data_IF_826045466574
#
_entry.id   IF_826045466574
#
_cell.length_a   1.000
_cell.length_b   1.000
_cell.length_c   1.000
_cell.angle_alpha   90.00
_cell.angle_beta   90.00
_cell.angle_gamma   90.00
#
_symmetry.space_group_name_H-M   'P 1'
#
loop_
_entity.id
_entity.type
_entity.pdbx_description
1 polymer ?
#
# COMPACT_ATOMS: atom_id res chain seq x y z
N UNK A 1 53.60 30.95 -17.35
CA UNK A 1 53.04 30.41 -15.87
C UNK A 1 51.63 30.36 -15.11
N UNK A 2 50.93 31.62 -15.41
CA UNK A 2 49.62 32.49 -15.09
C UNK A 2 48.80 31.77 -15.62
N UNK A 3 49.41 31.35 -17.29
CA UNK A 3 47.88 30.79 -18.12
C UNK A 3 47.48 29.12 -17.84
N UNK A 4 48.65 28.90 -17.25
CA UNK A 4 48.70 26.90 -17.35
C UNK A 4 47.83 26.54 -15.59
N UNK A 5 47.69 27.58 -14.54
CA UNK A 5 47.54 27.67 -13.48
C UNK A 5 45.70 27.56 -13.40
N UNK A 6 45.12 29.01 -13.80
CA UNK A 6 43.98 28.74 -14.72
C UNK A 6 43.82 28.23 -15.21
N UNK A 7 43.63 27.50 -16.39
CA UNK A 7 43.76 26.46 -17.04
C UNK A 7 43.13 25.01 -16.01
N UNK A 8 44.09 25.01 -14.73
CA UNK A 8 44.10 23.61 -14.10
C UNK A 8 42.92 24.53 -13.82
N UNK A 9 42.80 25.58 -12.87
CA UNK A 9 41.11 25.70 -12.28
C UNK A 9 40.12 25.51 -12.79
N UNK A 10 40.14 26.17 -14.34
CA UNK A 10 38.95 25.81 -15.05
C UNK A 10 38.57 24.18 -15.00
N UNK A 11 39.39 22.92 -15.50
CA UNK A 11 39.49 22.01 -15.41
C UNK A 11 38.88 21.40 -14.46
N UNK A 12 39.26 21.14 -13.12
CA UNK A 12 39.17 21.02 -12.07
C UNK A 12 37.26 21.60 -11.87
N UNK A 13 36.89 23.03 -11.56
CA UNK A 13 36.08 23.52 -11.48
C UNK A 13 34.78 22.55 -12.75
N UNK A 14 35.54 22.02 -13.78
CA UNK A 14 34.28 21.53 -14.79
C UNK A 14 34.16 20.01 -14.27
N UNK A 15 35.24 19.38 -13.55
CA UNK A 15 35.12 17.93 -12.99
C UNK A 15 34.11 17.84 -12.04
N UNK A 16 33.82 19.11 -11.17
CA UNK A 16 32.95 18.79 -10.06
C UNK A 16 31.82 19.46 -9.92
N UNK A 17 31.47 19.71 -11.14
CA UNK A 17 29.80 19.88 -12.21
C UNK A 17 29.08 19.09 -12.51
N UNK A 18 30.29 17.47 -12.90
CA UNK A 18 30.03 16.76 -13.58
C UNK A 18 29.45 15.61 -12.46
N UNK A 19 29.45 15.90 -11.49
CA UNK A 19 28.90 15.27 -10.17
C UNK A 19 27.89 14.71 -9.84
N UNK A 20 27.22 15.66 -10.48
CA UNK A 20 25.52 15.26 -10.19
C UNK A 20 24.85 14.12 -11.23
N UNK A 21 25.40 13.07 -10.93
CA UNK A 21 24.71 11.62 -11.87
C UNK A 21 23.07 11.81 -10.67
N UNK A 22 22.53 11.14 -11.91
CA UNK A 22 20.71 10.93 -10.96
C UNK A 22 21.30 9.72 -10.54
N UNK A 23 20.90 10.07 -8.96
CA UNK A 23 21.06 9.18 -7.55
C UNK A 23 19.63 8.56 -7.43
N UNK A 24 18.53 8.16 -8.73
CA UNK A 24 18.04 7.71 -8.97
C UNK A 24 17.85 5.98 -8.77
N UNK A 25 18.15 6.08 -7.59
CA UNK A 25 18.46 4.79 -7.06
C UNK A 25 16.65 3.54 -7.44
N UNK A 26 16.21 3.42 -8.93
CA UNK A 26 14.98 2.60 -8.36
C UNK A 26 15.36 1.47 -7.69
N UNK A 27 14.95 1.25 -6.71
CA UNK A 27 15.19 -0.39 -5.97
C UNK A 27 14.84 -1.60 -7.02
N UNK A 28 15.75 -1.77 -7.22
CA UNK A 28 15.68 -3.58 -8.02
C UNK A 28 15.15 -4.86 -7.64
N UNK A 29 14.53 -4.49 -5.98
CA UNK A 29 13.95 -5.68 -5.44
C UNK A 29 12.43 -5.11 -4.73
N UNK A 30 11.89 -3.90 -5.52
CA UNK A 30 10.47 -3.47 -5.36
C UNK A 30 10.61 -3.05 -6.94
N UNK A 31 8.93 -3.41 -6.78
CA UNK A 31 8.11 -2.85 -8.15
C UNK A 31 7.39 -1.06 -7.85
N UNK A 32 7.98 -0.74 -8.80
CA UNK A 32 7.64 1.07 -8.94
C UNK A 32 6.62 1.21 -9.65
N UNK A 33 6.25 2.21 -10.13
CA UNK A 33 4.67 2.16 -10.81
C UNK A 33 5.44 1.91 -12.10
N UNK A 34 6.61 2.72 -12.76
CA UNK A 34 6.90 2.57 -13.90
C UNK A 34 7.34 1.49 -14.37
N UNK A 35 7.88 0.18 -13.24
CA UNK A 35 8.06 -1.16 -13.83
C UNK A 35 6.85 -2.01 -13.35
N UNK A 36 5.99 -2.29 -12.87
CA UNK A 36 4.81 -2.90 -12.29
C UNK A 36 3.57 -3.03 -13.56
N UNK A 37 3.59 -1.56 -14.10
CA UNK A 37 2.39 -1.38 -15.34
C UNK A 37 2.86 -2.05 -16.80
N UNK A 38 3.22 -3.36 -16.60
CA UNK A 38 4.18 -3.48 -18.32
C UNK A 38 2.84 -4.84 -18.84
N UNK A 39 2.24 -5.57 -18.09
CA UNK A 39 1.34 -6.35 -18.89
C UNK A 39 -0.11 -6.35 -18.14
N UNK A 40 -1.21 -6.95 -18.65
CA UNK A 40 -2.50 -7.15 -18.68
C UNK A 40 -2.23 -8.42 -17.33
N UNK A 41 -1.79 -9.37 -17.35
CA UNK A 41 -1.06 -10.04 -16.36
C UNK A 41 -0.74 -9.31 -15.07
N UNK A 42 -0.48 -8.24 -14.92
CA UNK A 42 0.51 -7.54 -13.57
C UNK A 42 -0.76 -6.74 -13.36
N UNK A 43 -1.83 -5.65 -14.33
CA UNK A 43 -2.79 -5.18 -13.98
C UNK A 43 -4.02 -6.51 -13.39
N UNK A 44 -4.47 -7.44 -14.01
CA UNK A 44 -4.81 -8.44 -13.41
C UNK A 44 -4.83 -8.88 -12.12
N UNK A 45 -3.47 -9.18 -11.64
CA UNK A 45 -2.93 -8.97 -10.17
C UNK A 45 -3.45 -8.15 -9.27
N UNK A 46 -3.56 -6.58 -9.70
CA UNK A 46 -4.07 -5.19 -8.71
C UNK A 46 -5.55 -6.34 -8.45
N UNK A 47 -6.65 -6.05 -9.45
CA UNK A 47 -7.90 -6.46 -9.50
C UNK A 47 -8.10 -7.58 -8.95
N UNK A 48 -7.07 -9.07 -8.84
CA UNK A 48 -7.27 -9.98 -7.76
C UNK A 48 -6.93 -9.58 -6.65
N UNK A 49 -6.13 -8.55 -6.09
CA UNK A 49 -6.01 -7.94 -5.10
C UNK A 49 -6.90 -7.60 -4.48
N UNK A 50 -7.47 -6.40 -4.98
CA UNK A 50 -9.03 -5.99 -4.53
C UNK A 50 -9.90 -6.83 -4.25
N UNK A 51 -10.52 -7.79 -4.84
CA UNK A 51 -11.19 -8.76 -4.58
C UNK A 51 -10.63 -9.21 -3.53
N UNK A 52 -9.90 -9.73 -3.05
CA UNK A 52 -9.24 -10.74 -1.97
C UNK A 52 -9.69 -9.56 -0.83
N UNK A 53 -9.44 -7.84 -0.76
CA UNK A 53 -9.89 -7.60 0.29
C UNK A 53 -11.97 -7.40 0.14
N UNK A 54 -12.63 -8.05 -0.43
CA UNK A 54 -13.83 -7.92 -0.15
C UNK A 54 -14.11 -8.77 0.57
N UNK A 55 -15.43 -8.57 1.13
CA UNK A 55 -16.33 -9.58 1.67
C UNK A 55 -16.04 -11.02 1.74
N UNK A 56 -15.60 -11.75 2.44
CA UNK A 56 -15.31 -13.23 2.54
C UNK A 56 -16.46 -13.91 3.52
N UNK A 57 -16.54 -15.13 3.26
CA UNK A 57 -17.09 -16.11 4.66
C UNK A 57 -17.23 -16.13 5.60
N UNK A 58 -15.39 -15.74 5.91
CA UNK A 58 -14.97 -15.60 7.52
C UNK A 58 -15.60 -14.50 7.82
N UNK A 59 -15.47 -13.38 7.45
CA UNK A 59 -16.14 -12.12 7.23
C UNK A 59 -17.85 -11.97 7.82
N UNK A 60 -18.12 -12.84 6.95
CA UNK A 60 -19.95 -13.14 6.79
C UNK A 60 -20.17 -13.68 8.30
N UNK A 61 -19.45 -14.50 8.49
CA UNK A 61 -19.94 -15.59 9.96
C UNK A 61 -19.42 -14.30 10.94
N UNK A 62 -18.62 -13.95 10.71
CA UNK A 62 -17.99 -12.75 12.11
C UNK A 62 -19.20 -12.05 12.46
N UNK A 63 -19.61 -11.13 11.36
CA UNK A 63 -20.67 -10.03 11.48
C UNK A 63 -21.80 -10.31 11.70
N UNK A 64 -22.48 -11.90 11.21
CA UNK A 64 -23.67 -12.31 11.75
C UNK A 64 -23.79 -12.75 12.93
N UNK A 65 -22.50 -12.89 13.84
CA UNK A 65 -21.94 -13.01 15.24
C UNK A 65 -22.81 -11.77 16.00
N UNK A 66 -22.45 -10.68 15.15
CA UNK A 66 -23.15 -9.60 15.65
C UNK A 66 -24.82 -9.62 15.90
N UNK A 67 -25.56 -10.10 15.37
CA UNK A 67 -27.37 -10.54 15.10
C UNK A 67 -27.37 -11.11 16.51
N UNK A 68 -28.61 -11.45 16.45
CA UNK A 68 -29.39 -12.01 17.32
C UNK A 68 -29.54 -14.04 16.78
N UNK A 69 -28.99 -13.72 15.65
CA UNK A 69 -29.14 -15.11 14.82
C UNK A 69 -27.82 -16.07 15.12
N UNK A 70 -26.97 -15.67 15.42
CA UNK A 70 -25.56 -16.55 15.57
C UNK A 70 -24.98 -15.77 16.55
N UNK A 71 -24.40 -17.24 17.68
CA UNK A 71 -23.37 -16.61 18.91
C UNK A 71 -22.19 -17.37 18.93
N UNK A 72 -20.95 -16.49 18.61
CA UNK A 72 -19.77 -16.95 18.66
C UNK A 72 -19.79 -18.03 20.12
N UNK A 73 -19.16 -18.85 19.89
CA UNK A 73 -19.16 -19.67 21.41
C UNK A 73 -17.95 -19.02 22.46
N UNK A 74 -17.22 -18.41 21.24
CA UNK A 74 -15.73 -18.23 22.37
C UNK A 74 -16.46 -17.39 23.53
N UNK A 75 -15.30 -17.24 24.43
CA UNK A 75 -15.50 -16.55 25.80
C UNK A 75 -15.55 -14.54 26.07
N UNK A 76 -14.33 -14.29 24.90
CA UNK A 76 -13.70 -13.37 24.55
C UNK A 76 -13.56 -13.30 23.37
N UNK A 77 -14.56 -12.17 22.80
CA UNK A 77 -14.52 -11.81 21.48
C UNK A 77 -14.79 -10.17 20.95
N UNK A 78 -14.24 -9.51 20.42
CA UNK A 78 -15.01 -8.32 20.15
C UNK A 78 -15.95 -7.62 20.10
N UNK A 79 -16.59 -8.84 18.91
CA UNK A 79 -18.18 -9.09 18.49
C UNK A 79 -19.17 -9.13 20.01
N UNK A 80 -18.64 -10.21 20.49
CA UNK A 80 -19.04 -10.24 22.11
C UNK A 80 -19.62 -9.30 23.25
N UNK A 81 -18.29 -8.33 22.95
CA UNK A 81 -18.01 -7.00 23.68
C UNK A 81 -19.42 -5.82 22.89
N UNK A 82 -19.42 -6.09 21.48
CA UNK A 82 -20.00 -5.02 21.12
C UNK A 82 -21.55 -5.73 21.47
N UNK A 83 -21.84 -6.81 20.86
CA UNK A 83 -23.37 -7.46 21.55
C UNK A 83 -23.49 -6.63 22.91
N UNK A 84 -22.68 -6.92 23.86
CA UNK A 84 -23.05 -6.63 24.96
C UNK A 84 -23.08 -5.02 25.63
N UNK A 85 -23.08 -4.63 24.60
CA UNK A 85 -23.51 -3.02 24.29
C UNK A 85 -21.57 -2.23 25.41
N UNK A 86 -20.42 -3.21 25.24
CA UNK A 86 -19.48 -2.77 25.75
C UNK A 86 -18.48 -2.29 24.75
N UNK A 87 -19.08 -1.83 23.25
CA UNK A 87 -18.01 -1.05 22.32
C UNK A 87 -17.47 -0.04 22.87
N UNK A 88 -16.14 -0.17 23.00
CA UNK A 88 -15.22 0.76 22.71
C UNK A 88 -14.61 1.62 21.74
N UNK A 89 -14.23 2.22 21.36
CA UNK A 89 -13.19 2.72 19.66
C UNK A 89 -11.82 2.34 19.75
N UNK A 90 -11.38 1.77 20.54
CA UNK A 90 -10.37 0.68 20.84
C UNK A 90 -10.12 -0.65 20.24
N UNK A 91 -11.58 -1.27 20.06
CA UNK A 91 -11.99 -2.66 19.55
C UNK A 91 -11.44 -2.70 18.77
N UNK A 92 -10.39 -3.63 18.60
CA UNK A 92 -9.71 -3.98 17.34
C UNK A 92 -10.54 -4.06 15.94
N UNK A 93 -11.45 -5.12 16.24
CA UNK A 93 -12.69 -5.23 15.07
C UNK A 93 -12.47 -3.88 14.24
N UNK A 94 -12.79 -2.91 14.54
CA UNK A 94 -13.18 -1.56 14.07
C UNK A 94 -12.09 -0.98 12.94
N UNK A 95 -10.53 -1.14 13.82
CA UNK A 95 -9.35 -0.70 13.57
C UNK A 95 -9.28 -1.29 11.76
N UNK A 96 -9.45 -2.61 12.61
CA UNK A 96 -9.00 -3.99 11.35
C UNK A 96 -10.27 -3.45 10.25
N UNK A 97 -11.09 -3.35 10.11
CA UNK A 97 -12.44 -3.07 8.98
C UNK A 97 -12.07 -1.59 8.34
N UNK A 98 -12.21 -0.85 9.05
CA UNK A 98 -11.23 0.32 8.71
C UNK A 98 -10.40 0.35 7.94
N UNK A 99 -9.19 -0.26 8.21
CA UNK A 99 -8.32 -0.66 7.05
C UNK A 99 -8.24 -1.04 6.13
N UNK A 100 -8.63 -2.22 6.04
CA UNK A 100 -9.00 -3.82 4.98
C UNK A 100 -10.00 -2.50 4.36
N UNK A 101 -10.82 -2.13 4.40
CA UNK A 101 -12.02 -1.39 3.36
C UNK A 101 -10.99 -0.45 2.62
N UNK A 102 -10.67 0.38 3.86
CA UNK A 102 -9.90 1.62 2.23
C UNK A 102 -8.31 1.14 2.15
N UNK A 103 -7.98 -0.10 2.27
CA UNK A 103 -6.73 -1.03 1.91
C UNK A 103 -7.32 -1.17 0.10
N UNK A 104 -8.68 -1.43 0.20
CA UNK A 104 -9.62 -2.02 -0.91
C UNK A 104 -10.05 -1.08 -1.83
N UNK A 105 -9.87 -0.41 -1.52
CA UNK A 105 -10.52 1.50 -1.99
C UNK A 105 -9.32 1.83 -2.84
N UNK A 106 -8.08 1.86 -1.75
CA UNK A 106 -6.86 2.11 -2.47
C UNK A 106 -6.61 1.60 -3.81
N UNK A 107 -6.39 0.15 -3.52
CA UNK A 107 -5.80 -0.59 -5.12
C UNK A 107 -6.59 -0.46 -5.75
N UNK A 108 -8.32 0.18 -5.57
CA UNK A 108 -8.89 0.47 -6.58
C UNK A 108 -8.97 1.57 -7.61
N UNK A 109 -8.57 2.31 -6.84
CA UNK A 109 -8.15 4.11 -7.44
C UNK A 109 -6.17 3.76 -7.94
N UNK A 110 -5.58 2.84 -7.20
CA UNK A 110 -4.53 2.73 -8.01
C UNK A 110 -4.26 2.14 -9.32
N UNK A 111 -5.67 1.10 -9.06
CA UNK A 111 -5.69 0.36 -10.68
C UNK A 111 -6.32 1.35 -11.37
N UNK A 112 -7.54 2.23 -11.46
CA UNK A 112 -7.68 3.24 -12.05
C UNK A 112 -7.11 4.14 -12.77
N UNK A 113 -5.81 4.28 -11.68
CA UNK A 113 -4.51 5.51 -12.07
C UNK A 113 -3.92 5.18 -13.27
N UNK A 114 -3.61 3.81 -13.36
CA UNK A 114 -2.82 3.45 -14.28
C UNK A 114 -3.31 2.31 -14.86
N UNK A 115 -4.21 2.20 -15.22
CA UNK A 115 -5.07 1.32 -16.31
C UNK A 115 -4.72 1.48 -17.37
N UNK A 116 -5.10 2.98 -17.64
CA UNK A 116 -4.76 3.59 -19.22
C UNK A 116 -2.90 2.92 -20.14
N UNK A 117 -2.69 1.90 -19.80
CA UNK A 117 -1.80 1.65 -20.70
C UNK A 117 -2.22 1.83 -22.51
#
# INVERSE_FOLDING_TARGET
>A
MKLKTYMLYVVSAMMLLAACNDMENVPTNKFTDNSYWTSEAKAQNVVNMAYSQMYDAGKMWSDESLSDNVIDGRTVTDQRAIRKGQATPSIGVFDSEWKNLYGGIKTCHVFLENYRL
#
